data_IF_479985138934
#
_entry.id   IF_479985138934
#
_cell.length_a   1.000
_cell.length_b   1.000
_cell.length_c   1.000
_cell.angle_alpha   90.00
_cell.angle_beta   90.00
_cell.angle_gamma   90.00
#
_symmetry.space_group_name_H-M   'P 1'
#
loop_
_entity.id
_entity.type
_entity.pdbx_description
1 polymer ?
#
# COMPACT_ATOMS: atom_id res chain seq x y z
N UNK A 1 -9.96 -7.65 18.63
CA UNK A 1 -9.15 -7.08 17.66
C UNK A 1 -10.34 -5.95 16.78
N UNK A 2 -9.34 -5.02 17.14
CA UNK A 2 -10.40 -4.19 16.12
C UNK A 2 -10.23 -4.06 14.45
N UNK A 3 -10.84 -3.31 13.86
CA UNK A 3 -10.86 -3.42 12.66
C UNK A 3 -9.87 -1.61 11.90
N UNK A 4 -9.38 -2.48 10.73
CA UNK A 4 -8.39 -1.11 10.22
C UNK A 4 -9.55 -1.06 9.11
N UNK A 5 -9.92 0.24 8.50
CA UNK A 5 -10.39 0.93 7.10
C UNK A 5 -9.91 0.53 5.76
N UNK A 6 -9.98 -0.09 4.85
CA UNK A 6 -8.98 -0.56 4.14
C UNK A 6 -8.92 0.63 3.14
N UNK A 7 -7.80 0.90 2.32
CA UNK A 7 -7.67 1.22 1.32
C UNK A 7 -7.29 0.83 -0.10
N UNK A 8 -7.48 1.11 -1.56
CA UNK A 8 -8.14 0.70 -2.88
C UNK A 8 -6.73 1.67 -3.39
N UNK A 9 -5.63 1.03 -3.73
CA UNK A 9 -4.78 1.59 -4.25
C UNK A 9 -4.78 1.00 -6.20
N UNK A 10 -5.17 2.05 -6.69
CA UNK A 10 -4.97 1.76 -8.04
C UNK A 10 -4.21 2.44 -9.54
N UNK A 11 -4.00 1.79 -10.51
CA UNK A 11 -2.89 2.62 -11.34
C UNK A 11 -3.45 1.70 -12.82
N UNK A 12 -3.02 2.61 -13.76
CA UNK A 12 -3.05 2.51 -15.39
C UNK A 12 -2.16 1.39 -15.31
N UNK A 13 -2.54 1.09 -16.18
CA UNK A 13 -1.56 -0.21 -17.06
C UNK A 13 -0.39 0.57 -17.85
N UNK A 14 1.03 -0.49 -17.59
CA UNK A 14 1.75 0.29 -18.60
C UNK A 14 1.52 0.13 -20.09
N UNK A 15 1.70 1.46 -20.68
CA UNK A 15 1.43 1.57 -22.04
C UNK A 15 2.55 0.28 -23.19
N UNK A 16 1.80 -0.66 -23.92
CA UNK A 16 3.00 -1.47 -24.56
C UNK A 16 2.84 -2.37 -23.89
N UNK A 17 2.87 -2.87 -22.79
CA UNK A 17 3.09 -3.68 -22.07
C UNK A 17 2.25 -5.00 -21.68
N UNK A 18 1.49 -5.90 -22.44
CA UNK A 18 0.34 -6.77 -22.18
C UNK A 18 0.56 -7.47 -21.40
N UNK A 19 1.60 -8.31 -20.47
CA UNK A 19 1.89 -8.92 -19.84
C UNK A 19 2.80 -8.45 -18.77
N UNK A 20 2.66 -6.93 -18.31
CA UNK A 20 3.77 -6.79 -17.30
C UNK A 20 3.36 -7.38 -16.23
N UNK A 21 4.12 -7.24 -14.77
CA UNK A 21 4.04 -7.05 -13.52
C UNK A 21 4.47 -5.95 -13.07
N UNK A 22 3.84 -6.25 -11.64
CA UNK A 22 3.96 -4.49 -11.31
C UNK A 22 4.94 -4.68 -9.42
N UNK A 23 5.52 -3.90 -9.39
CA UNK A 23 6.59 -4.10 -7.87
C UNK A 23 5.67 -2.92 -7.23
N UNK A 24 5.01 -2.56 -5.83
CA UNK A 24 4.86 -1.92 -5.32
C UNK A 24 5.87 -1.53 -4.35
N UNK A 25 6.48 -0.12 -3.96
CA UNK A 25 7.22 0.25 -3.41
C UNK A 25 6.48 0.79 -2.46
N UNK A 26 7.00 1.24 -0.78
CA UNK A 26 6.81 2.28 -0.01
C UNK A 26 7.97 3.03 0.84
N UNK A 27 8.16 4.21 1.44
CA UNK A 27 8.67 4.73 1.87
C UNK A 27 7.99 5.32 3.15
N UNK A 28 8.67 5.39 4.12
CA UNK A 28 8.00 6.35 5.39
C UNK A 28 8.71 8.01 5.45
N UNK A 29 9.74 7.96 4.72
CA UNK A 29 10.78 8.81 4.88
C UNK A 29 11.04 9.39 3.95
N UNK A 30 9.40 9.82 2.72
CA UNK A 30 9.68 10.06 1.44
C UNK A 30 10.62 9.95 0.87
N UNK A 31 11.44 9.43 1.05
CA UNK A 31 13.38 9.20 -0.46
C UNK A 31 12.82 7.40 -1.19
N UNK A 32 11.63 7.85 -1.65
CA UNK A 32 11.27 6.46 -2.23
C UNK A 32 12.40 6.09 -3.78
N UNK A 33 12.62 5.23 -3.71
CA UNK A 33 13.72 4.97 -5.29
C UNK A 33 13.92 3.33 -4.97
N UNK A 34 14.30 2.84 -5.40
CA UNK A 34 14.67 1.25 -6.22
C UNK A 34 15.14 0.57 -4.91
N UNK A 35 16.22 1.42 -3.81
CA UNK A 35 16.52 0.75 -2.72
C UNK A 35 15.30 0.82 -1.44
N UNK A 36 14.09 0.99 -1.97
CA UNK A 36 13.19 0.95 -0.89
C UNK A 36 12.45 -0.14 -0.88
N UNK A 37 11.88 -0.42 -0.26
CA UNK A 37 10.89 -1.93 0.39
C UNK A 37 9.96 -1.56 -0.32
N UNK A 38 9.93 -3.14 -1.40
CA UNK A 38 9.00 -3.74 -2.16
C UNK A 38 8.00 -5.15 -1.78
N UNK A 39 7.10 -5.06 -2.67
CA UNK A 39 6.29 -6.27 -2.85
C UNK A 39 6.10 -6.41 -3.83
N UNK A 40 6.02 -8.22 -4.76
CA UNK A 40 6.00 -7.94 -6.45
C UNK A 40 4.44 -8.43 -6.18
N UNK A 41 3.71 -7.54 -6.72
CA UNK A 41 2.26 -7.65 -7.00
C UNK A 41 1.46 -7.89 -8.27
N UNK A 42 2.47 -9.26 -9.11
CA UNK A 42 1.89 -9.48 -10.04
C UNK A 42 1.05 -8.56 -11.28
N UNK A 43 0.41 -9.40 -12.24
CA UNK A 43 -0.07 -8.52 -13.28
C UNK A 43 -1.65 -7.89 -12.71
N UNK A 44 -1.64 -7.07 -12.27
CA UNK A 44 -2.39 -6.53 -11.36
C UNK A 44 -2.53 -5.49 -11.82
N UNK A 45 -3.56 -4.25 -11.23
CA UNK A 45 -3.89 -3.05 -11.79
C UNK A 45 -3.87 -2.24 -9.94
N UNK A 46 -4.44 -2.96 -9.12
CA UNK A 46 -5.05 -2.78 -7.92
C UNK A 46 -4.87 -3.82 -6.93
N UNK A 47 -4.40 -3.24 -5.60
CA UNK A 47 -4.20 -3.91 -4.62
C UNK A 47 -5.40 -3.21 -3.17
N UNK A 48 -5.49 -3.88 -2.52
CA UNK A 48 -6.26 -3.63 -1.16
C UNK A 48 -5.20 -3.11 0.15
N UNK A 49 -4.72 -1.86 0.69
CA UNK A 49 -4.57 -1.64 1.32
C UNK A 49 -4.80 -2.06 2.85
N UNK A 50 -4.22 -2.77 3.96
CA UNK A 50 -3.01 -3.11 3.88
C UNK A 50 -3.18 -4.68 3.55
N UNK A 51 -3.98 -5.36 3.23
CA UNK A 51 -4.07 -6.59 3.75
C UNK A 51 -3.38 -7.16 2.29
N UNK A 52 -3.71 -6.53 1.67
CA UNK A 52 -3.17 -7.62 0.06
C UNK A 52 -1.53 -7.37 -0.01
N UNK A 53 -1.11 -6.97 1.28
CA UNK A 53 0.83 -6.41 1.13
C UNK A 53 0.99 -6.65 2.64
N UNK A 54 1.38 -7.61 3.11
CA UNK A 54 1.73 -8.14 4.56
C UNK A 54 2.45 -7.76 4.93
N UNK A 55 4.05 -7.03 4.20
CA UNK A 55 4.98 -6.48 4.68
C UNK A 55 4.64 -4.79 4.68
N UNK A 56 3.86 -4.53 4.25
CA UNK A 56 3.41 -3.39 4.52
C UNK A 56 2.73 -3.09 6.17
N UNK A 57 4.16 -1.56 6.63
CA UNK A 57 3.83 -1.23 7.79
C UNK A 57 2.59 -0.62 8.56
N UNK A 58 1.96 -1.26 9.85
CA UNK A 58 0.57 -1.04 10.29
C UNK A 58 0.94 -0.07 11.18
N UNK A 59 0.93 1.48 10.88
CA UNK A 59 1.24 2.54 11.47
C UNK A 59 0.51 3.51 11.15
N UNK A 60 0.07 4.98 11.32
CA UNK A 60 -0.47 6.24 11.78
C UNK A 60 0.56 6.98 10.86
N UNK A 61 0.44 7.88 9.64
CA UNK A 61 1.13 8.71 9.14
C UNK A 61 1.67 8.78 7.52
N UNK A 62 2.09 9.69 7.25
CA UNK A 62 2.17 9.87 5.70
C UNK A 62 3.06 8.98 5.62
N UNK A 63 3.02 8.12 4.19
CA UNK A 63 3.39 7.02 3.41
C UNK A 63 3.59 7.13 1.67
N UNK A 64 4.59 7.28 1.15
CA UNK A 64 5.06 7.36 -0.36
C UNK A 64 5.07 5.72 -0.94
N UNK A 65 4.03 6.27 -1.60
CA UNK A 65 4.36 4.73 -2.05
C UNK A 65 4.97 4.38 -3.97
N UNK A 66 5.00 3.62 -4.60
CA UNK A 66 5.35 4.29 -5.81
C UNK A 66 4.80 2.28 -6.46
N UNK A 67 4.54 2.34 -7.91
CA UNK A 67 4.73 1.34 -8.61
C UNK A 67 5.70 1.71 -9.79
N UNK A 68 6.04 0.35 -10.09
CA UNK A 68 6.63 0.01 -11.20
C UNK A 68 6.12 -1.04 -12.02
N UNK A 69 6.29 -1.42 -13.17
CA UNK A 69 6.14 -2.25 -14.45
C UNK A 69 7.55 -2.75 -14.23
N UNK A 70 7.33 -4.50 -14.53
CA UNK A 70 8.25 -5.15 -14.67
C UNK A 70 8.18 -5.83 -16.24
N UNK A 71 8.90 -6.33 -17.07
CA UNK A 71 8.73 -6.76 -18.39
C UNK A 71 9.39 -8.27 -18.31
N UNK A 72 9.24 -9.16 -19.34
CA UNK A 72 9.33 -10.37 -19.29
C UNK A 72 11.12 -10.83 -19.26
N UNK A 73 11.64 -9.61 -19.75
CA UNK A 73 12.97 -9.53 -19.35
C UNK A 73 13.85 -8.71 -18.14
N UNK A 74 12.54 -8.81 -17.48
CA UNK A 74 13.27 -8.01 -16.45
C UNK A 74 13.49 -6.77 -16.17
N UNK A 75 13.49 -5.95 -17.25
CA UNK A 75 13.34 -4.25 -16.92
C UNK A 75 12.37 -3.49 -16.27
N UNK A 76 12.71 -3.02 -15.50
CA UNK A 76 11.99 -2.26 -14.83
C UNK A 76 11.73 -0.59 -15.29
N UNK A 77 10.30 -0.26 -14.96
CA UNK A 77 9.87 0.59 -15.79
C UNK A 77 10.15 2.26 -14.55
N UNK A 78 10.24 3.44 -14.62
CA UNK A 78 10.27 4.40 -13.64
C UNK A 78 9.13 4.22 -12.75
N UNK A 79 9.46 4.78 -11.55
CA UNK A 79 8.38 4.66 -10.65
C UNK A 79 7.50 5.15 -10.47
N UNK A 80 6.09 5.67 -10.31
CA UNK A 80 4.88 6.21 -10.33
C UNK A 80 4.65 6.83 -8.89
N UNK A 81 4.63 7.93 -8.65
CA UNK A 81 5.14 7.91 -6.90
C UNK A 81 3.65 8.35 -6.85
N UNK A 82 3.12 8.29 -5.67
CA UNK A 82 2.03 9.31 -4.73
C UNK A 82 2.46 8.95 -3.15
N UNK A 83 2.23 10.38 -2.58
CA UNK A 83 2.09 10.51 -1.36
C UNK A 83 0.85 10.82 -0.59
N UNK A 84 0.58 9.99 0.46
CA UNK A 84 -0.47 10.32 1.18
C UNK A 84 -0.23 9.62 2.33
N UNK A 85 -1.89 10.67 3.41
CA UNK A 85 -1.72 10.04 4.89
C UNK A 85 -2.38 8.50 4.83
N UNK A 86 -2.19 7.95 6.02
CA UNK A 86 -2.84 6.66 6.23
C UNK A 86 -2.62 6.13 7.49
N UNK A 87 -3.75 5.45 8.17
CA UNK A 87 -3.69 4.86 9.30
C UNK A 87 -4.21 3.47 9.59
N UNK A 88 -3.24 2.52 9.97
CA UNK A 88 -3.65 1.17 9.41
C UNK A 88 -3.11 0.93 11.14
N UNK A 89 -3.62 1.99 12.02
CA UNK A 89 -3.48 1.68 13.60
C UNK A 89 -5.31 1.37 14.09
N UNK A 90 -5.37 0.66 15.18
CA UNK A 90 -6.62 0.53 15.41
C UNK A 90 -6.49 1.79 16.79
N UNK A 91 -7.32 2.49 17.39
CA UNK A 91 -7.66 2.91 19.08
C UNK A 91 -8.32 1.47 19.66
N UNK A 92 -7.84 2.51 21.58
CA UNK A 92 -7.99 1.02 22.89
C UNK A 92 -9.24 1.11 22.71
N UNK A 93 -9.43 0.16 22.89
CA UNK A 93 -10.77 -0.19 23.45
C UNK A 93 -11.42 0.59 24.75
N UNK A 94 -12.84 0.96 24.64
CA UNK A 94 -13.59 1.29 25.38
C UNK A 94 -13.26 0.88 26.92
N UNK A 95 -12.93 1.50 27.77
CA UNK A 95 -12.91 0.55 29.36
C UNK A 95 -14.16 0.49 29.60
N UNK A 96 -15.24 0.58 29.85
CA UNK A 96 -15.87 -0.08 30.12
C UNK A 96 -17.92 0.13 29.23
N UNK A 97 -18.31 -0.45 29.20
CA UNK A 97 -19.67 -0.44 29.05
C UNK A 97 -20.81 -0.53 30.26
N UNK A 98 -21.61 0.40 30.77
CA UNK A 98 -22.64 0.07 32.02
C UNK A 98 -23.66 1.06 31.23
N UNK A 99 -24.84 0.30 32.02
CA UNK A 99 -26.53 0.34 31.66
C UNK A 99 -26.97 1.43 32.82
N UNK A 100 -27.48 2.05 32.28
CA UNK A 100 -28.16 3.49 33.29
C UNK A 100 -29.47 3.47 33.04
N UNK A 101 -29.98 3.77 34.21
CA UNK A 101 -31.52 3.85 34.21
C UNK A 101 -31.85 5.40 33.54
N UNK A 102 -32.39 5.80 32.90
CA UNK A 102 -32.44 7.36 32.49
C UNK A 102 -33.37 8.03 33.24
#
# INVERSE_FOLDING_TARGET
MGKIKQKKLRWEPAAGEGSAKYKLYWSENGALDYASRFAEVGAVTQVVLPDDIPSLPRIAGNLELGISAVNQAGNESDITKISAYFDFTVPEAPKSLVVEDW
#
